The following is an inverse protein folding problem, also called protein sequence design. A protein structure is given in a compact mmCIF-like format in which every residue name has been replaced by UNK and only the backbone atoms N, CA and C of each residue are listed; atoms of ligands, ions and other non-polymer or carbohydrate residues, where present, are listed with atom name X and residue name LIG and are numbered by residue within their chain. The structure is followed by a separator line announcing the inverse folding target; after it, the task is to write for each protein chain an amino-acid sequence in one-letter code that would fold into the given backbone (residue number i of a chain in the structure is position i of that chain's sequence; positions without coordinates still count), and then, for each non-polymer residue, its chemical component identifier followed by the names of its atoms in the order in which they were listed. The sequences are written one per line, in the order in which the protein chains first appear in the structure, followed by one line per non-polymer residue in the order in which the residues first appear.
data_IF_794893769344
#
_entry.id   IF_794893769344
#
_cell.length_a   1.000
_cell.length_b   1.000
_cell.length_c   1.000
_cell.angle_alpha   90.00
_cell.angle_beta   90.00
_cell.angle_gamma   90.00
#
_symmetry.space_group_name_H-M   'P 1'
#
loop_
_entity.id
_entity.type
_entity.pdbx_description
1 polymer ?
#
# COMPACT_ATOMS: atom_id res chain seq x y z
N UNK A 1 -3.97 -10.62 -19.31
CA UNK A 1 -3.93 -10.69 -18.04
C UNK A 1 -1.72 -10.49 -17.63
N UNK A 2 -1.94 -9.32 -17.15
CA UNK A 2 -0.18 -9.71 -16.58
C UNK A 2 0.36 -10.66 -15.34
N UNK A 3 1.27 -11.18 -15.96
CA UNK A 3 1.42 -12.43 -14.77
C UNK A 3 2.60 -12.03 -14.01
N UNK A 4 2.73 -11.89 -12.79
CA UNK A 4 4.60 -11.87 -12.00
C UNK A 4 5.20 -12.58 -12.47
N UNK A 5 4.89 -13.98 -12.65
CA UNK A 5 6.28 -14.38 -13.22
C UNK A 5 5.97 -15.07 -14.87
N UNK A 6 5.83 -14.27 -15.37
CA UNK A 6 6.04 -14.16 -17.31
C UNK A 6 5.20 -15.47 -17.42
N UNK A 7 4.56 -15.89 -16.78
CA UNK A 7 3.98 -16.92 -17.29
C UNK A 7 1.79 -16.23 -18.38
N UNK A 8 2.26 -15.16 -18.40
CA UNK A 8 0.96 -14.25 -19.06
C UNK A 8 1.63 -13.81 -20.53
N UNK A 9 0.36 -13.50 -21.52
CA UNK A 9 0.71 -13.33 -22.87
C UNK A 9 1.85 -11.89 -23.17
N UNK A 10 1.12 -10.71 -21.95
CA UNK A 10 2.00 -9.50 -21.79
C UNK A 10 3.17 -9.36 -20.83
N UNK A 11 4.18 -9.15 -21.36
CA UNK A 11 5.61 -7.98 -20.58
C UNK A 11 5.08 -7.15 -19.95
N UNK A 12 4.46 -7.18 -19.17
CA UNK A 12 4.00 -5.68 -18.61
C UNK A 12 4.06 -5.96 -16.73
N UNK A 13 4.45 -5.50 -16.11
CA UNK A 13 4.50 -5.50 -14.29
C UNK A 13 3.40 -4.64 -14.12
N UNK A 14 3.06 -4.96 -12.96
CA UNK A 14 2.33 -4.03 -12.25
C UNK A 14 2.54 -2.15 -11.77
N UNK A 15 4.14 -2.22 -11.78
CA UNK A 15 4.84 -0.89 -12.00
C UNK A 15 4.76 -0.29 -13.28
N UNK A 16 4.65 -0.55 -14.08
CA UNK A 16 4.06 -0.44 -15.59
C UNK A 16 2.78 -0.32 -15.66
N UNK A 17 1.68 -0.65 -15.53
CA UNK A 17 0.51 -0.50 -15.31
C UNK A 17 0.06 0.63 -14.54
N UNK A 18 1.17 1.02 -13.59
CA UNK A 18 0.45 2.29 -12.66
C UNK A 18 1.24 3.62 -13.06
N UNK A 19 2.44 3.52 -13.63
CA UNK A 19 2.46 4.65 -14.35
C UNK A 19 1.87 4.60 -15.48
N UNK A 20 1.55 4.06 -16.17
CA UNK A 20 0.18 4.20 -17.32
C UNK A 20 -1.12 4.62 -17.22
N UNK A 21 -1.44 4.28 -15.76
CA UNK A 21 -3.02 4.83 -14.74
C UNK A 21 -2.49 6.17 -14.72
N UNK A 22 -1.43 6.85 -14.17
CA UNK A 22 -1.15 8.08 -13.91
C UNK A 22 -1.44 9.00 -14.85
N UNK A 23 -0.81 8.06 -15.95
CA UNK A 23 -1.46 9.36 -17.59
C UNK A 23 -2.85 9.39 -17.82
N UNK A 24 -3.60 8.44 -17.38
CA UNK A 24 -5.13 8.50 -17.66
C UNK A 24 -5.97 9.09 -16.78
N UNK A 25 -5.38 10.73 -16.13
CA UNK A 25 -6.50 11.47 -15.40
C UNK A 25 -7.90 10.38 -14.46
N UNK A 26 -6.64 9.46 -13.44
CA UNK A 26 -7.48 8.61 -12.59
C UNK A 26 -8.44 9.49 -11.83
N UNK A 27 -9.79 9.08 -11.07
CA UNK A 27 -10.26 10.01 -10.11
C UNK A 27 -9.89 8.91 -9.38
N UNK A 28 -9.30 7.44 -9.22
CA UNK A 28 -9.07 6.96 -8.13
C UNK A 28 -8.17 5.66 -8.62
N UNK A 29 -6.69 5.03 -8.11
CA UNK A 29 -6.48 3.83 -8.16
C UNK A 29 -6.51 2.62 -7.55
N UNK A 30 -7.19 1.65 -8.41
CA UNK A 30 -7.75 0.93 -7.67
C UNK A 30 -6.76 -0.97 -7.65
N UNK A 31 -5.47 -1.08 -7.14
CA UNK A 31 -4.71 -1.98 -7.15
C UNK A 31 -4.84 -3.26 -6.17
N UNK A 32 -5.60 -4.50 -6.69
CA UNK A 32 -5.49 -5.70 -6.32
C UNK A 32 -4.84 -5.82 -4.92
N UNK A 33 -3.66 -6.07 -5.22
CA UNK A 33 -2.61 -6.20 -4.27
C UNK A 33 -1.24 -5.98 -4.54
N UNK A 34 -0.65 -5.33 -3.47
CA UNK A 34 1.18 -5.11 -2.73
C UNK A 34 1.42 -6.47 -3.04
N UNK A 35 2.60 -6.79 -3.64
CA UNK A 35 3.33 -7.86 -3.52
C UNK A 35 5.21 -7.78 -3.83
N UNK A 36 5.72 -6.56 -4.19
CA UNK A 36 6.82 -6.26 -4.68
C UNK A 36 7.44 -4.71 -4.94
N UNK A 37 7.86 -4.31 -5.10
CA UNK A 37 8.39 -2.88 -5.42
C UNK A 37 7.78 -2.03 -5.84
N UNK A 38 6.52 -2.33 -6.33
CA UNK A 38 5.73 -1.62 -6.59
C UNK A 38 4.77 -0.56 -5.59
N UNK A 39 4.78 -1.45 -4.72
CA UNK A 39 4.36 -0.56 -3.39
C UNK A 39 4.69 0.52 -3.45
N UNK A 40 6.61 0.48 -3.18
CA UNK A 40 7.17 2.43 -3.01
C UNK A 40 5.86 3.19 -4.23
N UNK A 41 6.27 2.54 -5.46
CA UNK A 41 5.48 3.35 -6.10
C UNK A 41 4.05 3.94 -5.86
N UNK A 42 3.17 2.85 -5.47
CA UNK A 42 1.88 3.25 -5.23
C UNK A 42 1.56 4.05 -3.90
N UNK A 43 2.72 3.57 -2.87
CA UNK A 43 2.56 4.91 -1.71
C UNK A 43 2.56 5.85 -2.04
N UNK A 44 3.41 6.50 -2.76
CA UNK A 44 4.27 7.88 -3.27
C UNK A 44 3.08 8.11 -4.12
N UNK A 45 3.19 8.13 -5.10
CA UNK A 45 2.52 8.42 -6.10
C UNK A 45 1.08 8.19 -6.63
N UNK A 46 0.26 7.16 -5.85
CA UNK A 46 -1.33 7.13 -5.73
C UNK A 46 -1.95 7.94 -4.72
N UNK A 47 -1.31 8.36 -3.46
CA UNK A 47 -1.66 8.51 -1.97
C UNK A 47 -1.10 10.40 -2.54
N UNK A 48 -0.26 11.08 -3.24
CA UNK A 48 -0.19 12.21 -3.16
C UNK A 48 -0.71 12.83 -4.61
N UNK A 49 -1.77 12.09 -4.97
CA UNK A 49 -2.67 12.70 -6.34
C UNK A 49 -3.94 12.26 -6.74
N UNK A 50 -4.29 10.88 -5.63
CA UNK A 50 -5.60 10.01 -6.16
C UNK A 50 -6.12 9.76 -4.78
N UNK A 51 -7.39 10.56 -3.91
CA UNK A 51 -7.99 10.10 -2.73
C UNK A 51 -8.48 8.86 -3.45
N UNK A 52 -8.27 7.79 -1.98
CA UNK A 52 -9.38 6.99 -1.77
C UNK A 52 -8.90 5.62 -2.57
N UNK A 53 -7.97 5.68 -3.04
CA UNK A 53 -7.38 4.33 -3.18
C UNK A 53 -7.66 3.12 -2.44
N UNK A 54 -7.74 2.00 -2.85
CA UNK A 54 -7.75 0.73 -2.16
C UNK A 54 -6.77 -0.22 -2.91
N UNK A 55 -6.20 -0.97 -1.94
CA UNK A 55 -5.44 -2.43 -2.06
C UNK A 55 -5.63 -3.52 -1.09
N UNK A 56 -4.98 -4.58 -1.37
CA UNK A 56 -5.02 -5.52 -0.38
C UNK A 56 -3.07 -6.32 -0.15
N UNK A 57 -2.87 -6.43 1.37
CA UNK A 57 -1.85 -6.90 1.36
C UNK A 57 -1.96 -8.27 2.16
N UNK A 58 -0.98 -8.67 2.32
CA UNK A 58 -0.83 -10.29 2.99
C UNK A 58 -0.52 -10.20 4.68
N UNK A 59 -0.95 -9.83 5.06
CA UNK A 59 -0.61 -9.79 6.83
C UNK A 59 -1.44 -10.39 7.86
N UNK A 60 -1.40 -11.17 8.84
CA UNK A 60 -1.72 -11.71 10.20
C UNK A 60 -2.24 -10.64 11.19
N UNK A 61 -2.18 -9.31 10.64
CA UNK A 61 -3.11 -8.30 11.80
C UNK A 61 -2.51 -7.07 10.54
N UNK A 62 -3.39 -5.86 11.64
CA UNK A 62 -3.17 -4.66 10.91
C UNK A 62 -2.34 -3.71 11.29
N UNK A 63 -1.30 -3.86 12.76
CA UNK A 63 -0.28 -3.61 12.92
C UNK A 63 1.37 -4.80 11.95
N UNK A 64 0.81 -5.58 11.80
CA UNK A 64 1.98 -6.58 10.86
C UNK A 64 1.38 -6.33 9.32
N UNK A 65 0.48 -5.34 9.25
CA UNK A 65 0.08 -4.77 8.01
C UNK A 65 1.64 -3.69 7.29
N UNK A 66 1.07 -2.86 8.66
CA UNK A 66 2.37 -1.76 8.42
C UNK A 66 3.98 -1.94 8.01
N UNK A 67 4.11 -3.27 8.86
CA UNK A 67 5.62 -3.84 8.83
C UNK A 67 5.77 -4.57 7.44
N UNK A 68 4.49 -5.61 6.68
CA UNK A 68 4.61 -5.70 5.50
C UNK A 68 4.85 -4.75 4.41
N UNK A 69 4.52 -3.65 4.53
CA UNK A 69 4.68 -2.75 3.74
C UNK A 69 6.10 -1.52 3.69
N UNK A 70 6.34 -1.82 4.68
CA UNK A 70 7.92 -1.42 5.07
C UNK A 70 8.96 -2.50 4.84
N UNK A 71 8.60 -3.55 4.49
CA UNK A 71 9.25 -4.79 3.72
C UNK A 71 8.95 -4.18 2.31
N UNK A 72 8.22 -3.94 1.98
CA UNK A 72 7.51 -4.09 0.59
C UNK A 72 8.60 -3.10 0.11
N UNK A 73 8.46 -1.99 0.71
CA UNK A 73 8.60 -0.52 0.30
C UNK A 73 10.75 -0.74 0.19
N UNK A 74 10.78 -1.67 1.20
CA UNK A 74 12.37 -1.53 1.47
C UNK A 74 12.81 -2.67 -0.55
N UNK A 75 12.22 -3.29 -0.84
CA UNK A 75 12.16 -4.04 -2.08
C UNK A 75 12.63 -3.00 -3.37
N UNK A 76 12.23 -1.82 -3.17
CA UNK A 76 11.93 -0.73 -4.30
C UNK A 76 13.51 -0.15 -4.31
N UNK A 77 13.95 0.67 -5.30
CA UNK A 77 15.67 1.11 -5.21
C UNK A 77 15.23 2.70 -4.14
N UNK A 78 14.57 2.94 -4.57
CA UNK A 78 13.92 4.41 -4.06
C UNK A 78 13.33 4.23 -2.14
N UNK A 79 13.10 3.26 -1.73
CA UNK A 79 12.94 2.59 -0.57
C UNK A 79 13.66 2.17 0.15
N UNK A 80 14.94 1.27 -0.59
CA UNK A 80 15.77 0.88 0.00
C UNK A 80 16.76 0.89 0.89
N UNK A 81 17.16 2.85 0.79
CA UNK A 81 17.67 3.70 1.10
C UNK A 81 17.13 4.81 2.80
N UNK A 82 15.84 4.34 2.89
CA UNK A 82 15.42 5.12 3.41
C UNK A 82 15.57 4.37 5.04
N UNK A 83 15.50 5.00 5.66
CA UNK A 83 15.18 4.64 7.68
C UNK A 83 14.19 4.12 7.53
N UNK A 84 13.75 2.56 7.99
CA UNK A 84 12.78 1.70 8.67
C UNK A 84 11.57 2.95 9.49
N UNK A 85 12.00 3.85 10.06
CA UNK A 85 11.49 4.25 11.02
C UNK A 85 10.60 5.05 10.03
N UNK A 86 11.37 6.27 9.20
CA UNK A 86 11.35 7.48 8.31
C UNK A 86 10.11 6.35 7.17
N UNK A 87 10.19 5.35 6.35
CA UNK A 87 9.00 4.55 6.03
C UNK A 87 7.76 4.38 6.57
N UNK A 88 7.88 3.94 8.41
CA UNK A 88 6.99 3.19 9.45
C UNK A 88 5.91 5.14 9.50
N UNK A 89 6.97 5.90 9.37
CA UNK A 89 6.46 6.82 9.85
C UNK A 89 5.32 7.83 8.53
N UNK A 90 5.88 7.27 7.30
CA UNK A 90 5.23 8.00 6.11
C UNK A 90 4.76 6.83 5.90
N UNK A 91 4.32 5.46 6.39
CA UNK A 91 2.80 4.94 6.38
C UNK A 91 1.89 5.22 6.99
N UNK A 92 2.03 5.62 7.98
CA UNK A 92 0.98 5.90 8.97
C UNK A 92 0.38 7.55 8.59
N UNK A 93 1.05 8.35 7.41
CA UNK A 93 0.26 9.67 7.50
C UNK A 93 -0.24 9.30 5.81
N UNK A 94 -0.07 8.54 5.40
CA UNK A 94 -0.25 7.97 4.01
C UNK A 94 -1.65 6.75 3.92
N UNK A 95 -1.43 5.78 4.99
CA UNK A 95 -2.76 4.95 4.87
C UNK A 95 -3.24 5.28 6.40
N UNK A 96 -5.04 5.75 5.74
CA UNK A 96 -6.23 5.95 6.63
C UNK A 96 -6.80 5.00 7.28
N UNK A 97 -7.10 3.74 6.68
CA UNK A 97 -7.28 2.70 7.71
C UNK A 97 -6.57 1.72 6.79
N UNK A 98 -7.04 0.45 7.85
CA UNK A 98 -6.49 -0.93 7.46
C UNK A 98 -7.47 -1.67 8.08
N UNK A 99 -8.20 -2.91 7.50
CA UNK A 99 -9.39 -3.29 7.46
C UNK A 99 -8.33 -4.86 7.72
N UNK A 100 -8.00 -5.84 8.63
CA UNK A 100 -7.75 -7.15 8.52
C UNK A 100 -9.37 -7.90 8.55
N UNK A 101 -9.03 -9.05 8.15
CA UNK A 101 -10.29 -10.18 7.77
C UNK A 101 -9.58 -11.11 8.33
N UNK A 102 -10.36 -12.24 8.75
CA UNK A 102 -9.92 -13.38 9.52
C UNK A 102 -11.09 -14.72 9.12
N UNK A 103 -11.05 -16.16 9.03
CA UNK A 103 -11.48 -16.83 8.78
C UNK A 103 -11.79 -17.62 9.68
N UNK A 104 -13.44 -17.71 10.50
CA UNK A 104 -13.05 -18.94 11.54
C UNK A 104 -14.12 -19.82 10.97
N UNK A 105 -14.59 -21.30 11.18
CA UNK A 105 -15.39 -22.40 11.17
C UNK A 105 -15.88 -22.06 9.35
N UNK A 106 -15.15 -21.35 8.64
CA UNK A 106 -14.95 -21.01 6.98
C UNK A 106 -15.96 -20.10 6.53
N UNK A 107 -16.61 -19.20 7.99
CA UNK A 107 -16.53 -18.05 7.73
C UNK A 107 -15.99 -16.72 7.92
N UNK A 108 -16.10 -15.63 6.85
CA UNK A 108 -14.70 -15.05 6.96
C UNK A 108 -15.66 -13.34 8.10
N UNK A 109 -14.85 -13.09 8.65
CA UNK A 109 -14.92 -12.07 9.35
C UNK A 109 -14.54 -10.84 9.66
N UNK A 110 -14.84 -9.87 9.83
CA UNK A 110 -13.18 -8.67 10.14
C UNK A 110 -13.10 -8.53 11.57
N UNK A 111 -11.73 -8.63 11.64
CA UNK A 111 -10.99 -9.31 12.98
C UNK A 111 -10.20 -8.22 13.63
N UNK A 112 -10.23 -7.03 12.89
CA UNK A 112 -9.77 -5.93 13.43
C UNK A 112 -10.09 -4.60 12.49
N UNK A 113 -9.98 -3.34 12.35
CA UNK A 113 -10.22 -2.19 12.25
C UNK A 113 -9.30 -1.41 12.79
N UNK A 114 -8.03 -0.95 12.12
CA UNK A 114 -7.30 -0.04 12.44
C UNK A 114 -7.63 1.73 11.54
N UNK A 115 -7.65 2.49 12.76
CA UNK A 115 -8.12 3.94 12.10
C UNK A 115 -7.92 4.39 13.24
N UNK A 116 -6.80 5.74 13.19
CA UNK A 116 -6.20 6.49 14.05
C UNK A 116 -5.92 8.05 13.21
N UNK A 117 -6.98 8.82 13.35
CA UNK A 117 -7.09 9.78 12.31
C UNK A 117 -5.78 11.08 13.20
N UNK A 118 -6.48 11.37 14.89
CA UNK A 118 -5.46 11.77 15.23
C UNK A 118 -3.70 11.65 15.62
N UNK A 119 -3.73 10.37 15.31
CA UNK A 119 -2.20 10.25 15.15
C UNK A 119 -1.62 11.05 13.94
N UNK A 120 -2.31 10.54 12.44
CA UNK A 120 -2.14 11.74 11.46
C UNK A 120 -2.23 13.39 11.54
N UNK A 121 -3.01 13.53 12.34
CA UNK A 121 -3.24 15.06 12.69
C UNK A 121 -2.39 15.58 13.37
N UNK A 122 -1.67 14.66 14.62
CA UNK A 122 -0.46 15.28 15.65
C UNK A 122 0.69 15.32 14.29
N UNK A 123 0.76 14.47 13.57
CA UNK A 123 2.29 13.86 12.57
C UNK A 123 2.15 15.37 11.91
N UNK A 124 0.77 15.41 11.06
CA UNK A 124 0.94 16.93 10.70
C UNK A 124 1.46 18.24 11.08
N UNK A 125 0.77 18.69 12.43
CA UNK A 125 0.71 19.67 13.05
C UNK A 125 2.11 19.69 13.70
N UNK A 126 2.93 18.77 13.83
CA UNK A 126 4.24 18.82 14.63
C UNK A 126 5.27 18.83 12.98
N UNK A 127 4.97 18.81 12.01
CA UNK A 127 5.78 19.41 10.47
C UNK A 127 5.50 20.42 10.01
N UNK A 128 4.72 21.26 10.69
CA UNK A 128 4.75 23.23 10.42
C UNK A 128 5.33 23.69 11.42
#
# INVERSE_FOLDING_TARGET
YYSKDGQGLARVTPKQLLESCLRMRPDRILLAELRSEEAFDYLRNVNSGHPGSITSVHAASAELAFEQLVLLVKQSPGGQELARADIKNLLYLLVDVVIQFGVDKHERYIKEIWYAPERKHRSLAAAR
#
